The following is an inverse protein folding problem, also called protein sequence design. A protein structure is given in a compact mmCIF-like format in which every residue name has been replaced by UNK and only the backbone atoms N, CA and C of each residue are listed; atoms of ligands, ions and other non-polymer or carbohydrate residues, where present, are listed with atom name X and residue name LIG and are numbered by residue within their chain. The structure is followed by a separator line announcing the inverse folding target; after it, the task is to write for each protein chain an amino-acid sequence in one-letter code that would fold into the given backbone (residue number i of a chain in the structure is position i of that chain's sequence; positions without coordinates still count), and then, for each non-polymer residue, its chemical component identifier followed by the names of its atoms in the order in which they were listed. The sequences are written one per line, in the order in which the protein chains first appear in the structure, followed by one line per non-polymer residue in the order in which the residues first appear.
data_IF_450865490343
#
_entry.id   IF_450865490343
#
_cell.length_a   1.000
_cell.length_b   1.000
_cell.length_c   1.000
_cell.angle_alpha   90.00
_cell.angle_beta   90.00
_cell.angle_gamma   90.00
#
_symmetry.space_group_name_H-M   'P 1'
#
loop_
_entity.id
_entity.type
_entity.pdbx_description
1 polymer ?
#
# COMPACT_ATOMS: atom_id res chain seq x y z
N UNK A 1 -21.00 -22.19 43.19
CA UNK A 1 -20.19 -23.16 42.40
C UNK A 1 -19.42 -22.05 40.82
N UNK A 2 -17.94 -22.32 41.77
CA UNK A 2 -17.14 -21.59 40.85
C UNK A 2 -17.11 -22.22 39.33
N UNK A 3 -17.60 -21.86 38.01
CA UNK A 3 -16.75 -22.35 36.84
C UNK A 3 -15.11 -21.41 36.50
N UNK A 4 -14.19 -22.44 37.41
CA UNK A 4 -13.32 -22.07 37.51
C UNK A 4 -13.18 -22.31 35.26
N UNK A 5 -13.30 -21.16 34.18
CA UNK A 5 -12.55 -21.16 33.08
C UNK A 5 -10.63 -21.34 33.25
N UNK A 6 -10.70 -22.42 33.43
CA UNK A 6 -9.35 -23.26 32.85
C UNK A 6 -8.79 -21.99 31.56
N UNK A 7 -7.72 -20.66 32.08
CA UNK A 7 -7.01 -19.58 30.91
C UNK A 7 -5.89 -20.92 30.80
N UNK A 8 -6.39 -21.14 29.39
CA UNK A 8 -5.05 -22.11 28.29
C UNK A 8 -4.19 -21.00 28.41
N UNK A 9 -3.05 -21.16 29.41
CA UNK A 9 -1.48 -20.41 29.36
C UNK A 9 -1.54 -20.84 28.15
N UNK A 10 -1.25 -19.67 27.23
CA UNK A 10 -0.70 -19.19 25.94
C UNK A 10 0.71 -19.38 26.18
N UNK A 11 1.39 -19.96 24.66
CA UNK A 11 3.12 -19.74 24.78
C UNK A 11 3.63 -18.59 24.58
N UNK A 12 4.40 -18.16 25.27
CA UNK A 12 5.23 -16.77 25.57
C UNK A 12 6.60 -16.97 24.45
N UNK A 13 6.32 -15.82 23.64
CA UNK A 13 7.84 -16.09 22.85
C UNK A 13 9.24 -14.95 23.95
N UNK A 14 9.96 -15.62 23.86
CA UNK A 14 10.72 -14.71 24.10
C UNK A 14 12.02 -13.92 23.16
N UNK A 15 12.14 -12.37 23.54
CA UNK A 15 12.77 -12.10 22.14
C UNK A 15 14.34 -11.84 22.36
N UNK A 16 14.93 -11.22 21.68
CA UNK A 16 16.39 -11.18 21.87
C UNK A 16 16.66 -10.24 22.83
N UNK A 17 16.21 -9.41 22.97
CA UNK A 17 16.43 -8.33 24.05
C UNK A 17 15.27 -8.76 25.52
N UNK A 18 15.32 -9.74 25.45
CA UNK A 18 14.62 -10.29 27.15
C UNK A 18 13.10 -10.00 27.26
N UNK A 19 12.88 -9.12 25.92
CA UNK A 19 11.09 -9.41 26.68
C UNK A 19 10.33 -10.75 26.24
N UNK A 20 8.69 -10.49 26.84
CA UNK A 20 8.33 -11.65 26.22
C UNK A 20 6.85 -11.01 25.77
N UNK A 21 6.39 -11.90 24.65
CA UNK A 21 5.03 -11.43 24.13
C UNK A 21 4.61 -13.16 24.05
N UNK A 22 3.18 -13.14 24.19
CA UNK A 22 2.08 -13.97 23.77
C UNK A 22 2.17 -14.30 22.22
N UNK A 23 2.12 -15.72 21.96
CA UNK A 23 1.74 -16.28 20.99
C UNK A 23 0.77 -15.80 20.30
N UNK A 24 0.72 -15.07 19.10
CA UNK A 24 -1.13 -15.09 18.23
C UNK A 24 -0.85 -15.62 17.12
N UNK A 25 -2.01 -16.47 16.88
CA UNK A 25 -2.14 -16.53 15.47
C UNK A 25 -2.73 -15.77 14.47
N UNK A 26 -3.02 -14.68 14.55
CA UNK A 26 -3.36 -13.32 14.16
C UNK A 26 -1.89 -12.77 13.57
N UNK A 27 -1.26 -12.78 14.26
CA UNK A 27 0.42 -12.34 13.91
C UNK A 27 0.73 -12.93 13.41
N UNK A 28 1.09 -13.98 13.70
CA UNK A 28 1.64 -15.14 12.53
C UNK A 28 1.38 -15.12 11.01
N UNK A 29 0.05 -15.53 11.36
CA UNK A 29 -0.93 -15.64 9.90
C UNK A 29 -0.21 -14.58 8.96
N UNK A 30 -0.64 -13.15 9.47
CA UNK A 30 0.01 -11.60 8.90
C UNK A 30 1.16 -12.21 8.06
N UNK A 31 2.17 -12.66 8.78
CA UNK A 31 3.47 -12.80 8.54
C UNK A 31 3.82 -13.29 7.87
N UNK A 32 3.24 -14.44 7.60
CA UNK A 32 3.12 -15.18 6.57
C UNK A 32 2.69 -15.42 5.36
N UNK A 33 1.56 -14.19 5.06
CA UNK A 33 0.77 -13.85 4.01
C UNK A 33 1.83 -13.13 3.54
N UNK A 34 2.70 -12.23 4.15
CA UNK A 34 3.65 -11.46 3.24
C UNK A 34 4.69 -12.38 2.06
N UNK A 35 4.82 -13.72 2.71
CA UNK A 35 5.93 -14.38 1.99
C UNK A 35 4.92 -15.34 0.54
N UNK A 36 3.62 -14.87 0.18
CA UNK A 36 2.81 -15.37 -0.90
C UNK A 36 1.88 -16.61 0.09
N UNK A 37 1.55 -16.95 1.12
CA UNK A 37 0.86 -17.79 1.48
C UNK A 37 -0.47 -17.48 1.64
N UNK A 38 -1.55 -17.90 0.75
CA UNK A 38 -2.80 -17.34 1.15
C UNK A 38 -3.75 -17.46 2.66
N UNK A 39 -4.30 -16.35 2.36
CA UNK A 39 -4.99 -16.14 4.24
C UNK A 39 -5.82 -17.07 4.92
N UNK A 40 -5.97 -18.23 4.08
CA UNK A 40 -6.90 -19.68 4.75
C UNK A 40 -5.43 -20.37 4.80
N UNK A 41 -4.42 -20.66 4.19
CA UNK A 41 -3.64 -21.58 4.62
C UNK A 41 -2.72 -21.13 5.76
N UNK A 42 -2.56 -19.62 5.88
CA UNK A 42 -1.23 -18.65 6.70
C UNK A 42 -1.98 -18.95 8.31
N UNK A 43 -3.25 -18.84 8.10
CA UNK A 43 -4.12 -19.46 9.19
C UNK A 43 -4.05 -20.92 9.86
N UNK A 44 -4.43 -22.02 9.00
CA UNK A 44 -4.18 -22.94 9.33
C UNK A 44 -2.30 -23.37 10.06
N UNK A 45 -1.71 -22.96 8.75
CA UNK A 45 -0.11 -23.19 9.75
C UNK A 45 -0.03 -22.40 10.62
N UNK A 46 -0.48 -21.68 11.31
CA UNK A 46 -0.48 -20.58 12.24
C UNK A 46 -1.06 -21.53 13.78
N UNK A 47 -2.08 -22.48 13.46
CA UNK A 47 -2.68 -22.71 14.34
C UNK A 47 -1.99 -24.32 14.52
N UNK A 48 -1.87 -25.02 13.57
CA UNK A 48 -0.64 -26.09 13.65
C UNK A 48 0.57 -25.87 14.14
N UNK A 49 1.09 -24.71 14.59
CA UNK A 49 2.24 -24.46 15.01
C UNK A 49 1.62 -24.19 16.78
N UNK A 50 0.76 -23.55 16.97
CA UNK A 50 -0.17 -23.44 18.19
C UNK A 50 0.28 -25.18 18.76
N UNK A 51 -0.66 -25.67 17.98
CA UNK A 51 -1.11 -27.06 18.24
C UNK A 51 0.50 -27.99 18.55
N UNK A 52 1.22 -27.63 17.81
CA UNK A 52 2.52 -28.33 18.18
C UNK A 52 3.19 -27.18 19.22
N UNK A 53 3.11 -26.75 19.88
CA UNK A 53 3.47 -25.88 20.79
C UNK A 53 3.05 -26.44 22.33
N UNK A 54 1.88 -26.46 22.16
CA UNK A 54 1.10 -26.91 23.35
C UNK A 54 1.32 -28.02 23.41
N UNK A 55 1.07 -28.55 22.35
CA UNK A 55 1.38 -30.69 22.94
C UNK A 55 2.26 -31.21 23.23
N UNK A 56 3.57 -30.64 23.48
CA UNK A 56 4.79 -30.53 23.95
C UNK A 56 5.08 -30.15 25.11
N UNK A 57 3.92 -29.37 25.54
CA UNK A 57 3.54 -28.44 26.91
C UNK A 57 4.52 -27.24 26.88
N UNK A 58 5.11 -26.40 25.77
CA UNK A 58 6.13 -25.77 25.86
C UNK A 58 5.02 -24.49 26.15
N UNK A 59 5.74 -23.61 27.30
CA UNK A 59 5.27 -22.42 27.81
C UNK A 59 5.87 -21.31 27.60
N UNK A 60 7.18 -21.43 27.12
CA UNK A 60 8.16 -20.43 26.64
C UNK A 60 8.89 -20.90 25.61
N UNK A 61 9.33 -20.24 24.81
CA UNK A 61 9.88 -20.07 23.65
C UNK A 61 10.64 -19.20 22.85
N UNK A 62 12.02 -19.74 22.65
CA UNK A 62 12.50 -18.76 22.10
C UNK A 62 12.46 -17.89 20.52
N UNK A 63 12.46 -16.75 20.58
CA UNK A 63 11.73 -16.42 19.14
C UNK A 63 12.72 -17.44 17.59
N UNK A 64 14.23 -17.10 17.89
CA UNK A 64 15.08 -18.06 16.87
C UNK A 64 14.30 -19.51 16.66
N UNK A 65 14.44 -19.85 17.83
CA UNK A 65 13.67 -21.58 18.13
C UNK A 65 12.24 -21.48 17.08
N UNK A 66 11.38 -20.64 17.77
CA UNK A 66 10.02 -20.66 16.82
C UNK A 66 10.19 -19.83 15.53
N UNK A 67 11.53 -19.27 14.82
CA UNK A 67 11.27 -18.83 13.46
C UNK A 67 11.41 -20.04 12.85
N UNK A 68 12.52 -21.03 13.10
CA UNK A 68 13.36 -22.71 12.74
C UNK A 68 11.78 -23.19 11.86
N UNK A 69 11.11 -23.47 13.52
CA UNK A 69 9.42 -23.89 13.71
C UNK A 69 8.54 -24.46 12.23
N UNK A 70 8.46 -22.46 11.96
CA UNK A 70 7.65 -21.99 11.55
C UNK A 70 8.11 -21.70 9.96
N UNK A 71 9.47 -21.82 9.93
CA UNK A 71 10.03 -21.93 8.71
C UNK A 71 10.26 -23.69 7.77
N UNK A 72 10.53 -24.43 8.93
CA UNK A 72 10.22 -26.08 8.68
C UNK A 72 8.88 -26.17 8.22
N UNK A 73 7.77 -26.02 9.23
CA UNK A 73 6.22 -25.57 8.70
C UNK A 73 5.74 -25.37 7.43
N UNK A 74 6.22 -24.33 7.09
CA UNK A 74 6.05 -23.63 5.44
C UNK A 74 7.00 -24.59 4.09
N UNK A 75 7.67 -25.32 5.02
CA UNK A 75 8.44 -25.94 4.44
C UNK A 75 7.86 -27.18 3.49
N UNK A 76 7.09 -27.80 4.74
CA UNK A 76 6.46 -29.45 4.94
C UNK A 76 4.72 -28.77 3.85
N UNK A 77 4.19 -27.72 3.97
CA UNK A 77 2.78 -27.46 3.73
C UNK A 77 2.74 -26.49 2.88
N UNK A 78 3.74 -26.00 2.42
CA UNK A 78 3.15 -25.22 1.25
C UNK A 78 4.88 -24.98 -0.27
N UNK A 79 5.83 -25.14 0.51
CA UNK A 79 7.19 -25.13 -0.27
C UNK A 79 8.28 -24.37 0.27
N UNK A 80 9.42 -24.75 -0.35
CA UNK A 80 10.94 -24.07 0.29
C UNK A 80 10.94 -22.75 -0.28
N UNK A 81 10.03 -22.39 -1.33
CA UNK A 81 9.87 -21.11 -2.32
C UNK A 81 9.48 -20.21 -1.15
N UNK A 82 8.55 -20.63 -0.20
CA UNK A 82 7.70 -19.72 0.54
C UNK A 82 8.25 -19.64 1.61
N UNK A 83 9.19 -20.62 2.03
CA UNK A 83 9.44 -20.34 3.37
C UNK A 83 11.23 -19.63 3.38
N UNK A 84 11.35 -19.48 2.20
CA UNK A 84 12.59 -19.02 2.00
C UNK A 84 12.42 -17.21 2.32
N UNK A 85 11.21 -16.88 1.14
CA UNK A 85 10.63 -15.98 1.04
C UNK A 85 10.02 -15.53 2.72
N UNK A 86 9.89 -16.06 4.04
CA UNK A 86 9.71 -15.99 4.91
C UNK A 86 10.51 -15.56 5.55
N UNK A 87 11.95 -16.03 5.36
CA UNK A 87 12.87 -15.91 6.11
C UNK A 87 13.52 -14.74 5.48
N UNK A 88 13.82 -13.99 4.19
CA UNK A 88 13.96 -13.14 3.52
C UNK A 88 13.28 -12.06 4.34
N UNK A 89 11.60 -12.02 4.54
CA UNK A 89 11.07 -10.96 5.06
C UNK A 89 11.48 -10.68 6.81
N UNK A 90 11.92 -11.67 7.67
CA UNK A 90 12.74 -11.74 8.74
C UNK A 90 13.83 -10.86 8.63
N UNK A 91 15.06 -11.17 7.93
CA UNK A 91 16.11 -10.44 7.60
C UNK A 91 15.93 -8.80 7.15
N UNK A 92 14.59 -8.74 6.08
CA UNK A 92 14.75 -7.35 6.62
C UNK A 92 13.94 -6.47 7.56
N UNK A 93 12.91 -6.91 7.61
CA UNK A 93 12.08 -6.33 9.20
C UNK A 93 13.39 -6.01 10.35
N UNK A 94 14.30 -7.08 9.87
CA UNK A 94 15.76 -6.95 11.45
C UNK A 94 16.30 -5.62 11.39
N UNK A 95 16.70 -4.86 10.06
CA UNK A 95 17.15 -3.86 9.19
C UNK A 95 16.58 -2.28 10.16
N UNK A 96 15.51 -2.73 10.50
CA UNK A 96 14.64 -1.52 11.01
C UNK A 96 14.59 -0.22 10.16
N UNK A 97 14.44 -0.62 8.93
CA UNK A 97 14.13 0.35 8.09
C UNK A 97 12.99 0.85 7.44
N UNK A 98 12.77 1.66 7.27
CA UNK A 98 10.98 2.24 7.45
C UNK A 98 10.11 1.88 5.82
N UNK A 99 9.55 1.42 5.64
CA UNK A 99 8.79 0.64 4.38
C UNK A 99 8.28 1.65 3.95
N UNK A 100 7.90 2.37 2.99
CA UNK A 100 7.21 3.48 2.22
C UNK A 100 7.07 2.94 0.68
N UNK A 101 5.36 2.65 0.64
CA UNK A 101 4.86 2.29 -0.67
C UNK A 101 4.32 4.26 -1.26
N UNK A 102 4.22 4.38 -2.07
CA UNK A 102 4.15 5.33 -3.34
C UNK A 102 3.19 4.85 -4.35
N UNK A 103 1.67 4.45 -3.77
CA UNK A 103 0.50 4.04 -4.48
C UNK A 103 -0.20 5.09 -5.14
N UNK A 104 0.17 5.38 -6.80
CA UNK A 104 -0.06 6.24 -7.95
C UNK A 104 -1.40 5.25 -8.64
N UNK A 105 -2.09 6.38 -9.32
CA UNK A 105 -3.23 5.84 -10.23
C UNK A 105 -4.37 6.86 -10.28
N UNK A 106 -5.34 6.58 -11.51
CA UNK A 106 -5.80 7.98 -11.52
C UNK A 106 -7.14 7.20 -10.78
N UNK A 107 -8.70 8.09 -10.43
CA UNK A 107 -9.64 8.10 -9.76
C UNK A 107 -10.38 6.90 -10.23
N UNK A 108 -10.92 5.61 -9.40
CA UNK A 108 -11.60 4.53 -9.70
C UNK A 108 -10.25 3.21 -9.59
N UNK A 109 -8.92 3.65 -9.71
CA UNK A 109 -8.66 2.17 -10.21
C UNK A 109 -8.24 1.21 -8.94
N UNK A 110 -8.53 1.53 -7.83
CA UNK A 110 -9.14 0.49 -6.69
C UNK A 110 -7.36 0.86 -5.28
N UNK A 111 -7.27 2.27 -5.36
CA UNK A 111 -5.82 2.43 -4.68
C UNK A 111 -6.39 1.57 -2.71
N UNK A 112 -7.30 2.98 -2.99
CA UNK A 112 -7.66 2.99 -1.75
C UNK A 112 -7.94 1.29 -0.88
N UNK A 113 -8.24 0.26 -1.93
CA UNK A 113 -8.63 -0.99 -1.73
C UNK A 113 -7.65 -1.67 -1.36
N UNK A 114 -6.40 -1.87 -2.94
CA UNK A 114 -4.88 -2.43 -2.28
C UNK A 114 -4.22 -1.48 -1.29
N UNK A 115 -4.54 -0.66 -0.77
CA UNK A 115 -3.42 0.22 0.22
C UNK A 115 -3.77 -0.33 1.67
N UNK A 116 -5.72 -0.49 1.45
CA UNK A 116 -5.61 -1.09 2.67
C UNK A 116 -5.17 -2.62 3.11
N UNK A 117 -5.65 -3.40 1.93
CA UNK A 117 -5.08 -4.84 1.93
C UNK A 117 -3.81 -5.12 2.33
N UNK A 118 -2.78 -4.04 1.40
CA UNK A 118 -1.25 -4.27 1.52
C UNK A 118 -1.11 -3.80 3.01
N UNK A 119 -1.71 -2.66 3.34
CA UNK A 119 -1.21 -2.13 4.94
C UNK A 119 -1.97 -3.22 5.82
N UNK A 120 -2.95 -4.09 6.09
CA UNK A 120 -3.28 -4.98 6.81
C UNK A 120 -1.70 -6.40 6.47
N UNK A 121 -1.47 -6.97 5.31
CA UNK A 121 -1.02 -8.05 5.22
C UNK A 121 1.02 -7.17 5.70
N UNK A 122 1.62 -6.09 5.57
CA UNK A 122 2.59 -5.53 5.36
C UNK A 122 2.84 -5.01 6.90
N UNK A 123 1.25 -5.08 8.17
CA UNK A 123 1.16 -4.57 9.05
C UNK A 123 1.75 -3.79 9.42
N UNK A 124 1.59 -2.75 8.04
CA UNK A 124 1.84 -1.00 8.06
C UNK A 124 0.56 -0.43 9.13
N UNK A 125 0.82 0.77 9.84
CA UNK A 125 -0.22 1.28 10.30
C UNK A 125 -0.90 2.92 10.07
N UNK A 126 0.03 3.15 9.12
CA UNK A 126 -0.05 4.65 8.36
C UNK A 126 -0.57 4.69 7.01
N UNK A 127 -1.93 4.62 6.76
CA UNK A 127 -2.07 4.86 5.23
C UNK A 127 -2.83 6.44 4.99
N UNK A 128 -2.01 7.45 4.33
CA UNK A 128 -2.22 8.48 3.61
C UNK A 128 -2.51 8.87 2.68
N UNK A 129 -3.82 9.52 2.03
CA UNK A 129 -4.12 9.65 1.11
C UNK A 129 -3.88 11.20 0.65
N UNK A 130 -3.85 11.09 -0.36
CA UNK A 130 -3.42 12.73 -1.45
C UNK A 130 -4.10 13.57 -1.22
N UNK A 131 -5.68 13.15 -1.66
CA UNK A 131 -6.73 14.16 -1.18
C UNK A 131 -6.70 14.94 0.15
N UNK A 132 -6.55 13.62 1.40
CA UNK A 132 -6.32 14.39 2.35
C UNK A 132 -4.95 15.54 2.38
N UNK A 133 -3.99 15.58 1.97
CA UNK A 133 -2.94 16.51 1.72
C UNK A 133 -3.35 17.30 1.29
N UNK A 134 -4.14 17.39 -0.16
CA UNK A 134 -5.04 18.44 -0.67
C UNK A 134 -5.65 19.18 0.14
N UNK A 135 -7.00 18.52 0.90
CA UNK A 135 -7.58 19.07 1.52
C UNK A 135 -7.38 19.93 2.51
N UNK A 136 -5.89 19.79 3.61
CA UNK A 136 -5.45 20.39 4.22
C UNK A 136 -4.14 21.84 3.66
N UNK A 137 -3.63 21.36 2.48
CA UNK A 137 -3.65 23.16 1.66
C UNK A 137 -4.38 23.71 1.05
N UNK A 138 -5.43 23.03 0.59
CA UNK A 138 -6.75 24.01 0.20
C UNK A 138 -7.08 24.70 1.42
N UNK A 139 -7.90 24.47 2.95
CA UNK A 139 -7.77 25.50 3.74
C UNK A 139 -6.55 26.40 4.09
N UNK A 140 -5.51 26.21 3.66
CA UNK A 140 -4.38 27.26 4.02
C UNK A 140 -4.11 28.23 2.87
N UNK A 141 -4.34 28.09 1.97
CA UNK A 141 -4.16 28.52 0.58
C UNK A 141 -5.58 29.12 -0.09
N UNK A 142 -5.95 30.09 -0.35
CA UNK A 142 -7.33 30.78 -0.79
C UNK A 142 -7.11 30.26 -2.33
N UNK A 143 -8.48 30.15 -3.35
CA UNK A 143 -8.52 29.90 -4.43
C UNK A 143 -7.86 30.75 -5.82
N UNK A 144 -7.72 32.02 -5.14
CA UNK A 144 -7.17 32.64 -5.89
C UNK A 144 -5.58 32.98 -5.99
N UNK A 145 -4.82 32.06 -4.95
CA UNK A 145 -3.47 31.96 -4.81
C UNK A 145 -2.97 30.57 -5.86
N UNK A 146 -4.20 29.79 -5.35
CA UNK A 146 -3.92 28.22 -6.11
C UNK A 146 -4.90 27.77 -6.53
N UNK A 147 -5.39 28.38 -7.47
CA UNK A 147 -7.08 28.01 -8.33
C UNK A 147 -7.07 26.56 -8.36
N UNK A 148 -5.54 25.80 -8.94
CA UNK A 148 -5.43 24.10 -8.93
C UNK A 148 -5.66 23.26 -7.93
N UNK A 149 -5.26 23.59 -6.62
CA UNK A 149 -6.21 23.11 -5.46
C UNK A 149 -7.28 22.88 -5.53
N UNK A 150 -8.44 24.04 -5.84
CA UNK A 150 -9.68 24.14 -5.61
C UNK A 150 -10.76 22.81 -6.34
N UNK A 151 -9.88 22.58 -7.17
CA UNK A 151 -10.32 21.51 -8.23
C UNK A 151 -10.23 20.37 -8.08
N UNK A 152 -10.77 19.41 -8.54
CA UNK A 152 -10.41 17.96 -8.62
C UNK A 152 -9.58 17.66 -9.76
N UNK A 153 -8.36 16.64 -9.70
CA UNK A 153 -7.29 16.62 -10.69
C UNK A 153 -7.83 16.01 -12.24
N UNK A 154 -9.42 15.54 -12.40
CA UNK A 154 -9.65 15.73 -13.96
C UNK A 154 -10.76 16.71 -14.20
N UNK A 155 -10.90 17.75 -12.81
CA UNK A 155 -11.54 19.00 -13.59
C UNK A 155 -10.53 20.43 -13.37
N UNK A 156 -9.07 19.92 -12.95
CA UNK A 156 -8.23 21.09 -13.13
C UNK A 156 -7.67 21.73 -13.98
N UNK A 157 -7.59 21.30 -15.49
CA UNK A 157 -7.64 21.88 -16.26
C UNK A 157 -8.84 23.28 -16.64
N UNK A 158 -9.71 23.51 -16.37
CA UNK A 158 -10.68 24.52 -15.72
C UNK A 158 -10.14 25.50 -15.09
N UNK A 159 -9.08 25.56 -14.37
CA UNK A 159 -8.65 26.44 -13.66
C UNK A 159 -7.73 27.19 -14.75
N UNK A 160 -6.94 26.88 -15.71
CA UNK A 160 -6.45 27.01 -16.56
C UNK A 160 -6.95 28.73 -17.21
N UNK A 161 -6.07 29.64 -16.99
CA UNK A 161 -6.83 30.77 -17.34
C UNK A 161 -5.98 31.62 -18.92
N UNK A 162 -4.88 30.68 -18.86
CA UNK A 162 -4.04 31.06 -20.10
C UNK A 162 -3.83 30.40 -21.23
N UNK A 163 -3.93 31.04 -22.66
CA UNK A 163 -3.90 30.02 -23.83
C UNK A 163 -2.78 29.39 -23.76
N UNK A 164 -3.14 27.59 -24.21
CA UNK A 164 -1.93 26.59 -24.06
C UNK A 164 -2.34 26.50 -25.90
N UNK A 165 -1.06 26.27 -26.28
CA UNK A 165 -0.74 25.66 -27.78
C UNK A 165 -1.48 24.56 -27.81
N UNK A 166 -1.53 24.59 -29.13
CA UNK A 166 -2.52 23.30 -29.41
C UNK A 166 -1.88 21.95 -29.50
N UNK A 167 -0.52 21.71 -29.50
CA UNK A 167 0.46 20.58 -29.39
C UNK A 167 0.01 20.07 -28.19
N UNK A 168 -0.15 20.77 -27.07
CA UNK A 168 0.04 19.77 -25.03
C UNK A 168 -1.58 19.83 -25.34
N UNK A 169 -1.86 18.58 -24.30
CA UNK A 169 -3.38 18.08 -23.86
C UNK A 169 -3.70 19.14 -22.66
N UNK A 170 -4.61 19.66 -22.66
CA UNK A 170 -5.14 20.49 -21.49
C UNK A 170 -5.46 20.39 -20.12
N UNK A 171 -5.93 19.04 -20.29
CA UNK A 171 -6.57 18.07 -19.11
C UNK A 171 -5.01 17.30 -18.77
N UNK A 172 -4.33 17.33 -19.22
CA UNK A 172 -2.67 16.78 -18.95
C UNK A 172 -2.51 18.05 -18.51
N UNK A 173 -1.76 19.10 -18.86
CA UNK A 173 -0.96 20.10 -17.97
C UNK A 173 -2.36 20.74 -16.80
N UNK A 174 -3.63 20.84 -16.79
CA UNK A 174 -4.15 20.75 -15.65
C UNK A 174 -4.17 20.05 -14.93
N UNK A 175 -3.74 18.41 -15.25
CA UNK A 175 -3.40 17.82 -13.96
C UNK A 175 -2.32 18.18 -13.26
N UNK A 176 -1.30 17.82 -14.11
CA UNK A 176 0.33 18.45 -13.72
C UNK A 176 0.64 19.71 -12.88
N UNK A 177 -0.42 20.41 -13.04
CA UNK A 177 -0.16 22.07 -12.13
C UNK A 177 -0.76 21.06 -11.41
N UNK A 178 -1.82 20.74 -10.79
CA UNK A 178 -2.74 19.94 -9.64
C UNK A 178 -1.71 19.39 -8.78
N UNK A 179 -1.03 18.53 -9.59
CA UNK A 179 -0.45 17.14 -8.95
C UNK A 179 1.00 18.00 -8.69
N UNK A 180 1.86 18.99 -9.02
CA UNK A 180 3.02 19.55 -8.73
C UNK A 180 2.59 20.38 -7.27
N UNK A 181 2.15 21.15 -6.75
CA UNK A 181 1.17 21.47 -5.77
C UNK A 181 1.21 20.39 -4.53
N UNK A 182 0.65 19.34 -4.87
CA UNK A 182 0.35 18.55 -4.12
C UNK A 182 0.91 18.15 -3.51
N UNK A 183 2.38 17.59 -4.51
CA UNK A 183 3.54 16.71 -4.50
C UNK A 183 4.46 17.39 -2.96
N UNK A 184 4.08 19.09 -3.38
CA UNK A 184 5.02 19.65 -1.64
C UNK A 184 4.69 18.69 -0.80
N UNK A 185 3.22 18.48 -0.51
CA UNK A 185 3.05 18.06 0.83
C UNK A 185 2.97 16.56 1.01
N UNK A 186 3.00 15.86 -0.09
CA UNK A 186 3.79 14.27 -0.02
C UNK A 186 4.80 14.18 0.40
N UNK A 187 6.13 15.30 -0.39
CA UNK A 187 7.21 15.20 -0.16
C UNK A 187 7.66 15.46 1.53
N UNK A 188 7.01 16.61 2.15
CA UNK A 188 6.95 16.71 3.68
C UNK A 188 6.35 15.45 4.60
N UNK A 189 4.91 15.00 4.07
CA UNK A 189 4.61 13.57 4.49
C UNK A 189 5.97 12.21 4.87
N UNK A 190 6.46 12.42 3.55
CA UNK A 190 7.41 11.41 2.93
C UNK A 190 8.73 11.46 3.81
N UNK A 191 9.45 12.65 4.01
CA UNK A 191 10.30 13.36 5.15
C UNK A 191 9.93 12.38 6.39
N UNK A 192 9.05 13.30 6.94
CA UNK A 192 8.79 13.09 8.49
C UNK A 192 8.26 11.10 8.26
N UNK A 193 8.00 10.30 7.57
CA UNK A 193 8.47 8.91 7.75
C UNK A 193 9.42 8.47 7.29
N UNK A 194 10.72 9.01 6.85
CA UNK A 194 11.82 8.39 6.67
C UNK A 194 12.43 9.06 8.01
N UNK A 195 12.31 9.76 9.20
CA UNK A 195 13.20 10.66 9.32
C UNK A 195 12.58 9.83 11.45
N UNK A 196 11.02 9.39 11.50
CA UNK A 196 10.52 9.04 12.29
C UNK A 196 10.08 7.25 12.16
N UNK A 197 10.96 6.97 10.86
CA UNK A 197 11.23 5.41 11.11
C UNK A 197 10.29 4.79 10.92
N UNK A 198 8.82 5.28 10.46
CA UNK A 198 7.64 4.97 10.12
C UNK A 198 7.54 3.89 8.94
N UNK A 199 6.97 2.85 8.84
CA UNK A 199 6.64 2.38 7.52
C UNK A 199 5.52 3.03 7.36
N UNK A 200 4.72 3.18 6.04
CA UNK A 200 3.71 4.39 5.88
C UNK A 200 3.15 3.66 4.14
N UNK A 201 2.01 3.52 3.76
CA UNK A 201 1.53 3.56 2.11
C UNK A 201 0.89 5.29 2.11
N UNK A 202 1.31 5.99 1.03
CA UNK A 202 0.89 7.41 0.75
C UNK A 202 -0.10 6.85 -0.77
N UNK A 203 -0.91 6.75 -0.92
CA UNK A 203 -2.19 6.35 -1.73
C UNK A 203 -2.65 7.78 -2.22
N UNK A 204 -2.64 7.84 -4.05
CA UNK A 204 -3.32 8.74 -4.88
C UNK A 204 -3.31 9.25 -6.24
N UNK A 205 -4.09 10.21 -6.63
CA UNK A 205 -3.84 10.39 -8.16
C UNK A 205 -2.11 11.49 -8.51
N UNK A 206 -2.22 12.24 -6.83
CA UNK A 206 -0.89 13.05 -7.10
C UNK A 206 0.47 11.97 -7.21
N UNK A 207 0.63 10.59 -7.25
CA UNK A 207 1.60 10.24 -7.17
C UNK A 207 1.73 9.93 -8.48
N UNK A 208 2.62 10.71 -9.06
CA UNK A 208 3.02 10.86 -10.55
C UNK A 208 4.62 10.66 -10.88
N UNK A 209 4.88 9.82 -11.29
CA UNK A 209 6.16 9.42 -11.43
C UNK A 209 7.03 10.63 -12.53
N UNK A 210 7.74 10.37 -11.56
CA UNK A 210 9.26 11.89 -12.07
C UNK A 210 8.60 13.05 -11.21
N UNK A 211 7.52 13.02 -10.85
CA UNK A 211 7.10 14.88 -9.66
C UNK A 211 8.07 14.72 -8.35
N UNK A 212 7.68 13.38 -7.67
CA UNK A 212 8.34 13.22 -6.55
C UNK A 212 9.85 13.33 -6.54
N UNK A 213 11.29 14.23 -5.54
CA UNK A 213 12.03 14.24 -6.33
C UNK A 213 12.66 12.74 -6.00
N UNK A 214 13.79 12.86 -6.91
CA UNK A 214 14.84 11.72 -6.87
C UNK A 214 15.53 10.86 -5.38
N UNK A 215 15.88 11.88 -4.86
CA UNK A 215 16.26 11.76 -3.23
C UNK A 215 15.90 11.13 -2.79
N UNK A 216 14.58 10.90 -2.86
CA UNK A 216 13.25 10.05 -2.13
C UNK A 216 12.84 8.42 -3.32
N UNK A 217 12.62 8.99 -3.93
CA UNK A 217 12.39 7.90 -4.75
C UNK A 217 13.44 6.80 -5.44
N UNK A 218 14.75 6.93 -5.41
CA UNK A 218 15.78 6.47 -5.25
C UNK A 218 16.37 5.36 -4.19
N UNK A 219 15.88 5.62 -2.87
CA UNK A 219 16.09 5.25 -2.07
C UNK A 219 14.96 3.56 -2.21
N UNK A 220 16.13 2.69 -1.67
CA UNK A 220 15.67 1.54 -1.49
C UNK A 220 14.32 0.93 -1.28
N UNK A 221 13.53 1.43 0.08
CA UNK A 221 12.77 1.49 1.08
C UNK A 221 11.53 2.34 0.40
N UNK A 222 11.80 3.17 -0.68
CA UNK A 222 10.59 4.08 -1.14
C UNK A 222 10.10 3.16 -2.29
N UNK A 223 9.17 3.02 -2.34
CA UNK A 223 8.66 2.07 -3.55
C UNK A 223 7.47 2.60 -4.45
N UNK A 224 7.79 3.00 -5.19
CA UNK A 224 6.52 3.95 -6.27
C UNK A 224 5.82 2.53 -6.84
N UNK A 225 4.52 2.69 -7.29
CA UNK A 225 4.20 2.33 -7.49
C UNK A 225 2.90 2.47 -8.63
N UNK A 226 2.10 2.31 -9.87
CA UNK A 226 0.79 2.66 -10.32
C UNK A 226 0.18 1.68 -11.00
N UNK A 227 -1.11 2.29 -10.13
CA UNK A 227 -2.04 1.11 -10.47
C UNK A 227 -3.18 1.81 -11.65
N UNK A 228 -3.09 0.69 -12.53
CA UNK A 228 -4.14 1.05 -13.28
C UNK A 228 -5.35 -0.15 -13.86
N UNK A 229 -6.66 0.56 -14.84
CA UNK A 229 -7.64 -0.14 -15.19
C UNK A 229 -7.38 -0.16 -16.76
N UNK A 230 -7.09 -1.34 -17.65
CA UNK A 230 -6.94 -1.43 -18.61
C UNK A 230 -8.60 -1.40 -19.34
N UNK A 231 -9.32 -2.18 -18.83
CA UNK A 231 -10.81 -1.93 -19.70
C UNK A 231 -11.48 -0.83 -18.89
N UNK A 232 -12.09 -0.13 -20.19
CA UNK A 232 -13.01 1.07 -20.04
C UNK A 232 -14.11 0.39 -18.94
N UNK A 233 -15.05 -0.08 -19.52
CA UNK A 233 -16.28 -0.59 -18.79
C UNK A 233 -15.85 -1.11 -17.46
N UNK A 234 -15.56 -1.90 -17.23
CA UNK A 234 -14.95 -2.08 -15.79
C UNK A 234 -14.71 -1.15 -14.92
N UNK A 235 -13.18 -0.10 -15.57
CA UNK A 235 -13.52 1.06 -14.74
C UNK A 235 -14.30 2.11 -14.45
N UNK A 236 -15.88 1.70 -15.65
CA UNK A 236 -16.88 2.82 -15.33
C UNK A 236 -17.74 1.88 -13.88
N UNK A 237 -17.91 0.53 -14.28
CA UNK A 237 -18.21 -0.35 -13.49
C UNK A 237 -18.11 0.10 -11.77
N UNK A 238 -16.52 0.63 -11.73
CA UNK A 238 -15.89 0.53 -10.46
C UNK A 238 -16.24 1.86 -9.50
N UNK A 239 -16.96 3.19 -10.46
CA UNK A 239 -17.51 3.89 -9.93
C UNK A 239 -18.99 4.04 -8.98
N UNK A 240 -19.73 2.97 -9.93
CA UNK A 240 -20.65 2.22 -9.61
C UNK A 240 -21.00 1.72 -8.55
N UNK A 241 -19.98 1.08 -7.99
CA UNK A 241 -19.48 0.14 -6.97
C UNK A 241 -18.99 1.02 -5.69
N UNK A 242 -18.45 1.91 -5.74
CA UNK A 242 -17.89 3.03 -4.93
C UNK A 242 -19.48 3.81 -4.13
N UNK A 243 -20.14 4.31 -5.24
CA UNK A 243 -21.62 4.71 -5.00
C UNK A 243 -22.39 4.38 -3.89
N UNK A 244 -22.52 2.80 -4.07
CA UNK A 244 -23.04 1.99 -3.15
C UNK A 244 -22.38 1.92 -1.94
N UNK A 245 -21.34 1.81 -1.44
CA UNK A 245 -20.50 1.91 0.01
C UNK A 245 -19.95 2.97 0.32
N UNK A 246 -20.21 4.12 -0.34
CA UNK A 246 -20.28 5.80 0.27
C UNK A 246 -20.73 6.32 -0.34
N UNK A 247 -22.31 6.34 -0.17
CA UNK A 247 -23.40 7.62 -0.24
C UNK A 247 -23.18 8.95 -0.29
N UNK A 248 -22.01 9.55 0.57
CA UNK A 248 -21.79 11.00 0.78
C UNK A 248 -20.84 11.64 0.04
N UNK A 249 -20.34 10.82 -0.98
CA UNK A 249 -19.35 10.82 -2.07
C UNK A 249 -19.98 11.76 -3.26
N UNK A 250 -19.05 12.45 -4.14
CA UNK A 250 -19.67 12.49 -5.29
C UNK A 250 -20.72 11.82 -6.13
N UNK A 251 -21.94 12.12 -6.50
CA UNK A 251 -22.67 11.40 -7.17
C UNK A 251 -22.06 10.89 -8.69
N UNK A 252 -22.18 9.49 -8.95
CA UNK A 252 -21.96 8.50 -10.08
C UNK A 252 -21.65 9.38 -11.22
N UNK A 253 -22.96 10.46 -11.47
CA UNK A 253 -22.73 11.03 -12.74
C UNK A 253 -21.77 11.61 -12.79
N UNK A 254 -21.10 12.57 -11.81
CA UNK A 254 -19.55 13.83 -12.18
C UNK A 254 -18.84 12.60 -12.52
N UNK A 255 -18.46 12.10 -12.22
CA UNK A 255 -17.45 10.84 -12.67
C UNK A 255 -17.51 10.29 -13.78
N UNK A 256 -18.80 10.13 -14.73
CA UNK A 256 -18.94 9.81 -15.75
C UNK A 256 -19.13 10.89 -16.85
N UNK A 257 -19.42 12.15 -16.55
CA UNK A 257 -19.39 13.16 -17.12
C UNK A 257 -17.87 13.44 -17.74
N UNK A 258 -17.28 13.05 -16.23
CA UNK A 258 -15.32 13.32 -16.45
C UNK A 258 -14.70 12.64 -17.00
N UNK A 259 -15.32 11.10 -17.01
CA UNK A 259 -14.18 9.93 -17.81
C UNK A 259 -13.79 10.05 -18.59
N UNK A 260 -13.31 10.66 -19.54
CA UNK A 260 -12.43 10.98 -20.95
C UNK A 260 -11.11 10.97 -20.10
N UNK A 261 -11.39 12.25 -18.99
CA UNK A 261 -10.67 12.87 -18.48
C UNK A 261 -9.52 12.15 -17.50
N UNK A 262 -10.38 11.65 -16.96
CA UNK A 262 -9.93 10.25 -16.12
C UNK A 262 -8.99 9.03 -16.77
N UNK A 263 -9.65 8.75 -17.52
CA UNK A 263 -8.78 7.87 -18.63
C UNK A 263 -7.55 8.64 -19.65
N UNK A 264 -7.74 9.75 -19.52
CA UNK A 264 -6.42 10.36 -20.49
C UNK A 264 -5.04 10.42 -18.86
N UNK A 265 -5.73 11.05 -17.95
CA UNK A 265 -5.00 10.80 -16.52
C UNK A 265 -4.29 9.53 -16.50
N UNK A 266 -5.17 8.57 -16.48
CA UNK A 266 -4.42 7.19 -16.24
C UNK A 266 -3.41 6.87 -17.22
N UNK A 267 -4.00 6.92 -18.50
CA UNK A 267 -3.05 7.04 -19.52
C UNK A 267 -1.56 7.78 -19.55
N UNK A 268 -1.65 8.67 -18.81
CA UNK A 268 -0.39 9.30 -18.50
C UNK A 268 0.29 9.29 -17.79
N UNK A 269 -0.34 8.36 -16.65
CA UNK A 269 0.57 7.92 -15.31
C UNK A 269 1.28 7.00 -15.62
N UNK A 270 0.62 5.96 -16.86
CA UNK A 270 1.19 4.71 -16.94
C UNK A 270 2.35 5.19 -17.81
N UNK A 271 2.08 5.99 -18.86
CA UNK A 271 3.02 6.57 -19.78
C UNK A 271 4.57 7.05 -18.87
N UNK A 272 4.32 7.63 -17.72
CA UNK A 272 5.09 8.52 -16.90
C UNK A 272 5.85 7.21 -15.91
N UNK A 273 5.19 5.74 -15.91
CA UNK A 273 5.31 4.66 -15.02
C UNK A 273 6.65 4.36 -15.81
N UNK A 274 6.31 3.96 -17.48
CA UNK A 274 7.42 3.52 -17.81
C UNK A 274 8.48 4.33 -18.57
N UNK A 275 8.56 5.44 -18.69
CA UNK A 275 9.71 6.73 -18.79
C UNK A 275 10.73 6.82 -17.74
N UNK A 276 9.79 6.54 -16.40
CA UNK A 276 10.40 6.83 -15.12
C UNK A 276 10.80 5.27 -14.38
N UNK A 277 10.83 3.95 -15.06
CA UNK A 277 11.25 3.05 -14.61
C UNK A 277 10.31 2.70 -13.12
N UNK A 278 9.26 3.32 -13.46
CA UNK A 278 8.25 2.64 -12.04
C UNK A 278 7.20 1.73 -12.20
N UNK A 279 7.11 0.50 -11.71
CA UNK A 279 5.91 -0.51 -12.20
C UNK A 279 4.51 -0.14 -12.32
N UNK A 280 3.94 -0.76 -13.42
CA UNK A 280 2.31 0.19 -13.63
C UNK A 280 1.95 -1.34 -13.44
N UNK A 281 1.23 -1.71 -12.85
CA UNK A 281 0.25 -2.76 -12.60
C UNK A 281 -1.23 -2.54 -12.75
N UNK A 282 -1.83 -3.51 -13.72
CA UNK A 282 -3.23 -3.74 -13.88
C UNK A 282 -3.93 -4.56 -12.87
N UNK A 283 -5.05 -3.74 -12.60
CA UNK A 283 -5.63 -4.07 -11.20
C UNK A 283 -7.21 -4.69 -11.53
N UNK A 284 -6.81 -6.28 -11.26
CA UNK A 284 -8.02 -7.20 -12.61
C UNK A 284 -8.65 -7.91 -11.03
N UNK A 285 -7.97 -8.43 -10.34
CA UNK A 285 -8.06 -8.62 -9.09
C UNK A 285 -7.30 -8.12 -7.58
N UNK A 286 -7.88 -8.08 -6.71
CA UNK A 286 -7.23 -7.42 -5.38
C UNK A 286 -6.13 -8.69 -5.24
N UNK A 287 -6.43 -10.01 -4.95
CA UNK A 287 -5.76 -10.91 -4.47
C UNK A 287 -4.14 -10.82 -5.52
N UNK A 288 -4.06 -10.84 -6.35
CA UNK A 288 -3.36 -11.23 -7.45
C UNK A 288 -2.61 -9.34 -7.57
N UNK A 289 -3.04 -8.57 -7.66
CA UNK A 289 -2.66 -7.36 -7.54
C UNK A 289 -1.69 -7.33 -6.18
N UNK A 290 -2.36 -7.22 -5.07
CA UNK A 290 -1.33 -7.48 -4.12
C UNK A 290 -0.50 -8.07 -4.02
N UNK A 291 -0.67 -9.81 -4.50
CA UNK A 291 0.46 -10.39 -4.51
C UNK A 291 1.64 -9.91 -5.38
N UNK A 292 1.16 -9.76 -6.25
CA UNK A 292 2.39 -8.87 -7.13
C UNK A 292 3.25 -7.81 -6.64
N UNK A 293 2.25 -6.73 -6.23
CA UNK A 293 3.17 -5.59 -5.24
C UNK A 293 3.49 -6.22 -4.20
N UNK A 294 3.27 -6.89 -3.48
CA UNK A 294 4.59 -7.72 -2.24
C UNK A 294 5.93 -8.89 -3.30
N UNK A 295 5.96 -9.19 -4.34
CA UNK A 295 6.72 -9.37 -5.25
C UNK A 295 7.53 -8.24 -5.80
N UNK A 296 7.02 -6.72 -5.83
CA UNK A 296 7.96 -5.74 -6.37
C UNK A 296 8.48 -5.26 -4.81
N UNK A 297 7.90 -5.18 -4.05
CA UNK A 297 8.27 -4.61 -2.94
C UNK A 297 9.70 -5.82 -2.00
N UNK A 298 9.23 -6.71 -2.47
CA UNK A 298 10.60 -7.53 -2.00
C UNK A 298 11.41 -8.05 -2.87
N UNK A 299 11.64 -7.49 -4.00
CA UNK A 299 12.80 -7.60 -4.73
C UNK A 299 13.40 -6.49 -4.91
N UNK A 300 12.71 -5.12 -4.20
CA UNK A 300 13.15 -4.13 -4.03
C UNK A 300 13.75 -3.78 -2.56
N UNK A 301 13.77 -4.26 -1.92
CA UNK A 301 14.08 -4.67 0.05
C UNK A 301 15.01 -5.74 -0.23
N UNK A 302 15.17 -6.34 -1.11
CA UNK A 302 16.56 -7.69 -1.14
C UNK A 302 17.78 -6.49 -0.94
N UNK A 303 17.70 -5.72 -1.72
CA UNK A 303 19.36 -4.75 -1.51
C UNK A 303 19.72 -3.94 -0.66
N UNK A 304 18.80 -4.14 0.37
CA UNK A 304 19.06 -3.62 1.67
C UNK A 304 19.32 -5.10 2.73
N UNK A 305 19.38 -6.42 2.47
CA UNK A 305 19.73 -7.63 3.13
C UNK A 305 21.14 -8.07 2.03
#
# INVERSE_FOLDING_TARGET
LGLERGRRKGVLIEEEDGRTSPYSKGILAQRLMVSGISRDKAYEIARKIEEKLTSKGIERIKQEKLQEIIYETIKEEVGEEEADRYRLWIKIKRKKEPIIILLGGATGCGKSTIASELAYRLGIRHVVGTDAIREVMRRILSKELMPFLHESSYTAWRAIHVPIPPTYDEMIVGFEEHAKHVVVGIEAVLRRALVEGMNMIIEGVHIVPGFIKKEFTDLPNVIPIILYVEDSDEHKIRFYARAQEAPFRKPVEEYIKDFEAIRRIQNYLVRQAEIYGVPAIKNESMEETVERIIGIITERLKRLV
#
